data_IF_193699021235
#
_entry.id   IF_193699021235
#
_cell.length_a   1.000
_cell.length_b   1.000
_cell.length_c   1.000
_cell.angle_alpha   90.00
_cell.angle_beta   90.00
_cell.angle_gamma   90.00
#
_symmetry.space_group_name_H-M   'P 1'
#
loop_
_entity.id
_entity.type
_entity.pdbx_description
1 polymer ?
#
# COMPACT_ATOMS: atom_id res chain seq x y z
N UNK A 1 9.06 12.28 7.07
CA UNK A 1 9.81 11.90 6.02
C UNK A 1 10.46 10.87 5.62
N UNK A 2 9.59 9.35 4.74
CA UNK A 2 9.65 8.44 4.66
C UNK A 2 10.57 8.47 3.22
N UNK A 3 11.57 7.59 3.68
CA UNK A 3 12.81 7.39 2.68
C UNK A 3 12.90 6.35 1.81
N UNK A 4 12.49 6.21 0.25
CA UNK A 4 11.82 4.50 -0.25
C UNK A 4 13.41 4.44 -0.98
N UNK A 5 13.55 3.41 -1.25
CA UNK A 5 14.60 2.71 -2.19
C UNK A 5 14.27 2.25 -3.40
N UNK A 6 14.64 2.18 -4.34
CA UNK A 6 14.60 1.95 -5.83
C UNK A 6 15.01 0.24 -6.20
N UNK A 7 14.05 -0.35 -6.95
CA UNK A 7 14.37 -1.46 -7.13
C UNK A 7 15.36 -1.84 -8.28
N UNK A 8 15.94 -3.18 -8.82
CA UNK A 8 16.88 -3.35 -9.87
C UNK A 8 16.22 -3.24 -11.25
N UNK A 9 14.70 -3.04 -11.13
CA UNK A 9 14.13 -2.31 -12.99
C UNK A 9 13.54 -0.71 -12.64
N UNK A 10 14.02 -0.02 -11.96
CA UNK A 10 13.60 1.44 -10.81
C UNK A 10 12.03 1.53 -10.29
N UNK A 11 11.68 0.56 -9.88
CA UNK A 11 10.52 0.52 -8.66
C UNK A 11 10.71 1.28 -7.74
N UNK A 12 9.53 1.72 -7.42
CA UNK A 12 9.84 2.17 -6.05
C UNK A 12 9.49 2.04 -4.60
N UNK A 13 10.06 1.66 -3.63
CA UNK A 13 9.67 0.76 -2.48
C UNK A 13 9.30 1.55 -1.29
N UNK A 14 8.90 1.56 -0.51
CA UNK A 14 8.46 2.37 0.86
C UNK A 14 8.21 1.53 1.64
N UNK A 15 9.09 1.26 3.20
CA UNK A 15 8.39 0.80 3.91
C UNK A 15 7.26 0.90 4.69
N UNK A 16 6.47 0.00 5.07
CA UNK A 16 5.27 1.11 5.81
C UNK A 16 5.09 -0.02 7.07
N UNK A 17 4.43 0.11 7.94
CA UNK A 17 3.98 -1.16 8.92
C UNK A 17 2.25 -1.14 8.59
N UNK A 18 1.92 -2.19 8.55
CA UNK A 18 0.57 -3.13 8.89
C UNK A 18 0.17 -3.46 10.59
N UNK A 19 -0.67 -2.84 10.83
CA UNK A 19 -1.25 -2.62 12.63
C UNK A 19 -2.34 -3.69 12.66
N UNK A 20 -2.25 -4.89 13.14
CA UNK A 20 -3.22 -6.09 13.15
C UNK A 20 -4.22 -5.64 14.56
N UNK A 21 -5.40 -5.37 14.13
CA UNK A 21 -6.38 -5.84 15.43
C UNK A 21 -5.83 -6.13 16.59
N UNK A 22 -4.62 -6.74 17.45
CA UNK A 22 -4.21 -7.34 18.36
C UNK A 22 -3.26 -6.04 19.05
N UNK A 23 -3.01 -5.13 18.05
CA UNK A 23 -2.10 -3.78 17.64
C UNK A 23 -0.75 -4.57 17.74
N UNK A 24 0.00 -5.49 17.06
CA UNK A 24 0.74 -6.01 16.50
C UNK A 24 1.49 -5.13 15.11
N UNK A 25 2.52 -5.04 14.80
CA UNK A 25 3.27 -3.98 13.98
C UNK A 25 3.63 -5.15 13.01
N UNK A 26 3.33 -5.02 11.69
CA UNK A 26 4.87 -6.01 10.46
C UNK A 26 4.93 -5.05 9.86
N UNK A 27 6.25 -4.37 10.22
CA UNK A 27 6.78 -3.83 8.62
C UNK A 27 7.33 -4.69 7.16
N UNK A 28 6.49 -3.83 6.04
CA UNK A 28 6.94 -4.50 4.85
C UNK A 28 7.21 -3.54 3.87
N UNK A 29 7.76 -3.98 2.61
CA UNK A 29 8.22 -3.09 1.74
C UNK A 29 7.14 -2.85 0.73
N UNK A 30 6.77 -1.97 0.71
CA UNK A 30 5.44 -1.72 -0.56
C UNK A 30 5.84 -1.22 -1.78
N UNK A 31 5.68 -1.83 -2.66
CA UNK A 31 5.77 -1.35 -4.33
C UNK A 31 4.57 -0.40 -4.71
N UNK A 32 5.10 1.05 -4.41
CA UNK A 32 4.64 2.47 -5.00
C UNK A 32 3.77 2.21 -6.69
N UNK A 33 2.67 1.78 -6.90
CA UNK A 33 2.44 1.74 -8.20
C UNK A 33 1.55 3.10 -8.81
N UNK A 34 1.58 3.34 -9.26
CA UNK A 34 0.97 4.99 -9.85
C UNK A 34 -0.02 4.33 -10.68
N UNK A 35 0.36 3.31 -11.29
CA UNK A 35 -0.96 2.97 -12.76
C UNK A 35 -2.08 2.03 -12.05
N UNK A 36 -1.70 2.04 -9.97
CA UNK A 36 -3.24 1.27 -9.48
C UNK A 36 -3.60 2.80 -8.76
N UNK A 37 -4.88 2.95 -9.46
CA UNK A 37 -5.65 4.38 -9.48
C UNK A 37 -6.39 4.28 -8.56
N UNK A 38 -7.34 3.01 -8.34
CA UNK A 38 -8.61 3.19 -7.45
C UNK A 38 -8.18 2.52 -6.04
N UNK A 39 -6.74 2.54 -5.63
CA UNK A 39 -6.85 2.20 -4.26
C UNK A 39 -5.80 2.78 -3.07
N UNK A 40 -5.89 2.16 -1.75
CA UNK A 40 -4.81 2.80 -0.92
C UNK A 40 -3.77 1.92 -1.18
N UNK A 41 -4.16 0.40 -0.86
CA UNK A 41 -3.15 -0.13 -0.77
C UNK A 41 -3.54 -1.85 -1.04
N UNK A 42 -2.94 -2.32 -1.50
CA UNK A 42 -3.37 -4.13 -1.81
C UNK A 42 -2.54 -4.96 -1.36
N UNK A 43 -2.67 -6.08 -0.65
CA UNK A 43 -1.86 -7.25 0.13
C UNK A 43 -2.58 -8.20 -0.19
N UNK A 44 -1.65 -9.59 -0.26
CA UNK A 44 -1.99 -11.02 -0.29
C UNK A 44 -2.70 -11.17 0.85
N UNK A 45 -3.76 -12.55 0.67
CA UNK A 45 -4.85 -13.12 1.69
C UNK A 45 -3.73 -13.63 2.90
N UNK A 46 -2.84 -13.88 2.36
CA UNK A 46 -1.94 -14.97 3.21
C UNK A 46 -1.39 -13.70 4.36
N UNK A 47 -0.57 -12.42 3.91
CA UNK A 47 -0.48 -11.52 5.29
C UNK A 47 -1.70 -10.99 6.02
N UNK A 48 -3.28 -11.30 5.31
CA UNK A 48 -3.89 -10.57 6.13
C UNK A 48 -4.36 -11.70 7.07
N UNK A 49 -4.19 -12.68 6.99
CA UNK A 49 -4.50 -13.87 8.48
C UNK A 49 -3.99 -13.38 9.67
N UNK A 50 -2.92 -12.76 9.74
CA UNK A 50 -1.99 -12.02 11.23
C UNK A 50 -2.63 -10.96 11.55
N UNK A 51 -3.10 -10.23 10.38
CA UNK A 51 -3.92 -8.36 10.91
C UNK A 51 -4.97 -8.66 10.99
N UNK A 52 -5.86 -9.59 11.33
CA UNK A 52 -7.45 -10.09 11.97
C UNK A 52 -7.99 -8.75 11.31
N UNK A 53 -7.86 -7.57 10.07
CA UNK A 53 -8.76 -6.70 9.76
C UNK A 53 -10.19 -7.28 9.51
N UNK A 54 -11.18 -5.80 9.77
CA UNK A 54 -12.39 -6.35 9.15
C UNK A 54 -13.22 -6.25 8.03
N UNK A 55 -13.78 -6.74 7.44
CA UNK A 55 -14.43 -6.87 5.92
C UNK A 55 -15.37 -5.84 5.85
N UNK A 56 -15.50 -4.94 4.73
CA UNK A 56 -15.77 -3.79 4.78
C UNK A 56 -16.98 -3.97 3.44
N UNK A 57 -16.24 -4.91 2.43
CA UNK A 57 -17.07 -5.34 0.79
C UNK A 57 -16.06 -6.31 0.49
N UNK A 58 -17.05 -7.33 0.07
CA UNK A 58 -16.71 -8.63 -0.48
C UNK A 58 -16.71 -8.92 -2.19
N UNK A 59 -15.63 -9.15 -2.62
CA UNK A 59 -15.87 -9.28 -4.20
C UNK A 59 -16.27 -8.34 -5.40
N UNK A 60 -15.49 -7.01 -4.81
CA UNK A 60 -15.23 -6.00 -6.20
C UNK A 60 -14.53 -6.55 -6.98
N UNK A 61 -14.87 -6.22 -8.18
CA UNK A 61 -14.57 -6.80 -9.25
C UNK A 61 -13.73 -5.19 -9.58
N UNK A 62 -12.09 -5.56 -10.13
CA UNK A 62 -11.34 -4.53 -10.99
C UNK A 62 -10.69 -5.42 -12.01
N UNK A 63 -10.46 -4.30 -12.97
CA UNK A 63 -9.73 -4.39 -14.01
C UNK A 63 -8.16 -4.07 -13.63
N UNK A 64 -7.70 -5.18 -13.83
CA UNK A 64 -6.25 -5.12 -13.62
C UNK A 64 -5.44 -5.47 -14.94
N UNK A 65 -4.42 -5.09 -14.88
CA UNK A 65 -2.69 -5.74 -16.18
C UNK A 65 -3.64 -7.18 -16.71
N UNK A 66 -3.64 -8.03 -15.84
CA UNK A 66 -3.91 -9.37 -15.82
C UNK A 66 -5.26 -9.87 -16.37
N UNK A 67 -6.20 -8.71 -16.78
CA UNK A 67 -7.96 -8.75 -16.71
C UNK A 67 -8.63 -8.48 -15.48
N UNK A 68 -9.76 -9.00 -15.64
CA UNK A 68 -10.72 -8.79 -14.58
C UNK A 68 -10.10 -9.51 -13.19
N UNK A 69 -10.24 -9.03 -11.81
CA UNK A 69 -9.53 -10.18 -10.57
C UNK A 69 -10.60 -9.43 -9.99
N UNK A 70 -10.99 -10.27 -8.60
CA UNK A 70 -12.41 -9.80 -7.89
C UNK A 70 -10.74 -9.80 -6.31
N UNK A 71 -11.62 -9.08 -5.29
CA UNK A 71 -11.02 -8.61 -4.39
C UNK A 71 -11.84 -8.03 -3.18
N UNK A 72 -11.94 -8.62 -1.92
CA UNK A 72 -12.28 -8.11 -0.65
C UNK A 72 -11.40 -6.84 0.11
N UNK A 73 -12.43 -6.12 0.13
CA UNK A 73 -11.85 -4.86 1.01
C UNK A 73 -11.82 -4.99 2.30
N UNK A 74 -10.97 -4.31 2.88
CA UNK A 74 -10.78 -4.52 4.17
C UNK A 74 -10.34 -3.30 5.05
N UNK A 75 -11.34 -2.95 6.35
CA UNK A 75 -10.96 -1.76 6.71
C UNK A 75 -9.38 -2.07 7.77
N UNK A 76 -8.19 -1.22 6.74
CA UNK A 76 -6.43 -1.62 7.03
C UNK A 76 -6.29 -0.53 8.38
N UNK A 77 -5.10 -0.67 8.93
CA UNK A 77 -5.02 0.29 9.74
C UNK A 77 -3.00 0.21 9.24
N UNK A 78 -2.61 0.96 8.87
CA UNK A 78 -1.18 1.55 8.60
C UNK A 78 -0.68 2.66 9.42
N UNK A 79 0.85 2.23 9.21
CA UNK A 79 1.78 3.18 9.70
C UNK A 79 2.46 3.83 8.48
N UNK A 80 2.35 5.13 8.01
CA UNK A 80 3.44 5.61 7.24
C UNK A 80 3.50 7.01 7.65
N UNK A 81 5.09 7.27 7.07
CA UNK A 81 5.39 8.53 7.95
C UNK A 81 5.48 8.84 9.25
N UNK A 82 5.99 7.74 10.12
CA UNK A 82 5.27 7.50 11.50
C UNK A 82 3.79 8.41 11.51
N UNK A 83 2.85 8.47 10.74
CA UNK A 83 1.03 8.82 11.45
C UNK A 83 0.64 7.00 10.78
N UNK A 84 -0.25 6.77 11.93
CA UNK A 84 -1.05 5.67 11.49
C UNK A 84 -2.39 6.14 11.26
N UNK A 85 -3.24 6.01 9.65
CA UNK A 85 -4.06 6.26 9.19
C UNK A 85 -5.29 4.96 9.10
N UNK A 86 -5.91 4.99 9.05
CA UNK A 86 -7.05 4.25 8.01
C UNK A 86 -7.62 4.39 6.96
N UNK A 87 -7.49 2.90 6.46
CA UNK A 87 -7.73 3.25 4.94
C UNK A 87 -8.35 1.72 4.44
N UNK A 88 -8.91 1.79 3.04
CA UNK A 88 -10.06 0.54 2.67
C UNK A 88 -8.23 -0.19 1.75
N UNK A 89 -8.25 -1.19 2.07
CA UNK A 89 -7.67 -1.91 1.69
C UNK A 89 -7.86 -3.26 0.82
N UNK A 90 -7.31 -3.27 -0.34
CA UNK A 90 -7.91 -4.76 -1.23
C UNK A 90 -6.84 -5.84 -1.27
N UNK A 91 -7.68 -7.01 -0.56
CA UNK A 91 -7.41 -8.20 -0.53
C UNK A 91 -7.20 -8.94 -1.43
N UNK A 92 -6.48 -10.10 -2.34
CA UNK A 92 -6.58 -10.85 -2.89
C UNK A 92 -5.62 -12.00 -3.23
N UNK A 93 -5.59 -12.99 -3.80
CA UNK A 93 -4.51 -14.18 -3.73
C UNK A 93 -3.30 -14.37 -4.29
N UNK A 94 -3.13 -13.53 -5.75
CA UNK A 94 -2.33 -13.45 -6.48
C UNK A 94 -1.80 -11.43 -6.97
N UNK A 95 -1.45 -11.57 -5.58
CA UNK A 95 -0.80 -10.35 -5.07
C UNK A 95 0.40 -10.84 -4.82
N UNK A 96 1.90 -10.48 -5.51
CA UNK A 96 2.97 -10.70 -5.14
C UNK A 96 3.35 -10.22 -3.72
N UNK A 97 3.29 -8.76 -4.37
CA UNK A 97 4.08 -7.24 -3.09
C UNK A 97 3.17 -6.80 -2.31
N UNK A 98 3.23 -5.96 -1.67
CA UNK A 98 2.27 -5.39 -0.96
C UNK A 98 1.98 -3.87 -1.79
N UNK A 99 1.12 -3.28 -2.83
CA UNK A 99 1.18 -2.51 -3.57
C UNK A 99 0.51 -1.63 -2.66
N UNK A 100 1.11 -0.10 -3.04
CA UNK A 100 0.81 1.08 -2.56
C UNK A 100 0.14 1.60 -3.22
N UNK A 101 -1.07 2.53 -4.18
CA UNK A 101 -1.71 3.17 -5.15
C UNK A 101 -1.73 4.44 -5.09
N UNK A 102 -1.48 5.18 -6.15
CA UNK A 102 -1.93 6.53 -5.90
C UNK A 102 -2.82 7.50 -5.43
N UNK A 103 -4.00 6.60 -4.86
CA UNK A 103 -4.76 7.45 -3.80
C UNK A 103 -3.76 8.27 -2.51
N UNK A 104 -2.62 7.24 -2.41
CA UNK A 104 -1.94 8.52 -1.11
C UNK A 104 -1.56 9.91 -1.81
N UNK A 105 -1.34 10.51 -3.05
CA UNK A 105 -0.85 11.29 -3.64
C UNK A 105 -1.61 11.95 -3.34
N UNK A 106 -3.00 12.20 -2.89
CA UNK A 106 -4.17 13.07 -2.28
C UNK A 106 -4.02 13.38 -0.97
N UNK A 107 -2.79 13.12 -0.31
CA UNK A 107 -2.19 13.22 1.27
C UNK A 107 -0.98 13.38 1.35
N UNK A 108 -0.23 13.17 0.76
CA UNK A 108 1.31 12.80 0.72
C UNK A 108 1.61 13.08 -0.61
N UNK A 109 3.17 13.58 -0.45
CA UNK A 109 4.09 14.03 -1.44
C UNK A 109 4.69 13.51 -2.10
N UNK A 110 4.92 12.68 -3.35
CA UNK A 110 6.02 12.03 -3.72
C UNK A 110 6.87 12.66 -4.50
N UNK A 111 8.41 12.44 -4.27
CA UNK A 111 9.46 12.83 -5.05
C UNK A 111 10.17 12.02 -5.47
N UNK A 112 10.67 11.70 -6.91
CA UNK A 112 11.16 11.02 -7.40
C UNK A 112 12.30 11.83 -8.60
N UNK A 113 13.39 11.36 -8.33
CA UNK A 113 14.85 11.73 -8.40
C UNK A 113 15.93 11.02 -8.72
N UNK A 114 15.51 10.03 -9.60
CA UNK A 114 16.82 8.70 -10.12
C UNK A 114 18.24 9.12 -10.39
N UNK A 115 18.52 10.19 -10.86
CA UNK A 115 19.77 10.77 -11.11
C UNK A 115 20.56 11.28 -10.10
N UNK A 116 19.59 12.19 -9.42
CA UNK A 116 20.20 12.55 -7.57
C UNK A 116 19.82 11.47 -6.54
N UNK A 117 19.59 10.03 -6.77
CA UNK A 117 18.82 9.13 -5.79
C UNK A 117 17.67 9.41 -5.06
N UNK A 118 16.75 10.21 -5.13
CA UNK A 118 15.99 10.73 -4.16
C UNK A 118 14.68 10.45 -4.71
N UNK A 119 14.20 9.41 -3.68
CA UNK A 119 12.76 8.87 -3.26
C UNK A 119 12.43 9.13 -1.82
N UNK A 120 11.24 10.03 -1.93
CA UNK A 120 10.75 10.30 -0.95
C UNK A 120 9.14 10.20 -0.85
N UNK A 121 8.65 9.77 0.52
CA UNK A 121 6.77 9.99 0.31
C UNK A 121 6.95 10.75 1.87
N UNK A 122 5.88 12.28 1.93
CA UNK A 122 5.90 12.63 3.06
C UNK A 122 4.47 12.80 3.08
N UNK A 123 3.84 13.15 4.41
CA UNK A 123 2.75 13.65 4.42
C UNK A 123 2.72 15.07 4.27
N UNK A 124 1.41 15.54 3.82
CA UNK A 124 1.17 16.74 3.67
C UNK A 124 0.84 17.30 4.58
N UNK A 125 1.35 18.08 5.80
CA UNK A 125 0.78 19.33 6.62
C UNK A 125 -0.30 19.89 5.83
N UNK A 126 -1.63 19.88 6.92
CA UNK A 126 -2.75 20.67 6.51
C UNK A 126 -2.56 22.11 7.72
#
# INVERSE_FOLDING_TARGET
MGVGSFGDNGELYFEIQLVAVSGEEFSVDALFDTGFTDGWLAINTQDLEALEWSLLTAQVEMTTARGNARFNIYEGKVIIDGIEVIIPVHVGDDIPDTIMGSLWLDIMELVVNKPKGILTLKMIEQ
#
